data_IF_343302773416
#
_entry.id   IF_343302773416
#
_cell.length_a   1.000
_cell.length_b   1.000
_cell.length_c   1.000
_cell.angle_alpha   90.00
_cell.angle_beta   90.00
_cell.angle_gamma   90.00
#
_symmetry.space_group_name_H-M   'P 1'
#
loop_
_entity.id
_entity.type
_entity.pdbx_description
1 polymer ?
#
# COMPACT_ATOMS: atom_id res chain seq x y z
N UNK A 1 6.47 50.49 64.99
CA UNK A 1 5.36 49.74 65.22
C UNK A 1 5.20 48.27 64.17
N UNK A 2 5.38 47.46 64.57
CA UNK A 2 5.12 46.31 63.77
C UNK A 2 4.13 45.89 63.07
N UNK A 3 4.08 45.39 61.81
CA UNK A 3 3.11 44.01 61.36
C UNK A 3 3.89 43.49 60.39
N UNK A 4 3.88 42.26 60.92
CA UNK A 4 4.62 41.06 59.60
C UNK A 4 3.28 41.07 58.85
N UNK A 5 3.70 41.03 57.57
CA UNK A 5 2.57 40.17 56.87
C UNK A 5 3.25 38.48 56.70
N UNK A 6 2.64 38.31 56.38
CA UNK A 6 2.63 36.35 56.73
C UNK A 6 2.41 35.81 55.09
N UNK A 7 3.33 35.96 54.37
CA UNK A 7 3.75 34.83 53.20
C UNK A 7 2.98 33.34 53.49
N UNK A 8 1.53 33.41 52.65
CA UNK A 8 0.79 32.25 52.40
C UNK A 8 1.96 32.01 51.57
N UNK A 9 2.67 30.54 50.96
CA UNK A 9 2.66 29.76 50.29
C UNK A 9 1.81 28.83 49.72
N UNK A 10 1.09 29.14 48.65
CA UNK A 10 0.02 28.35 47.98
C UNK A 10 0.60 27.37 47.28
N UNK A 11 1.09 25.65 47.88
CA UNK A 11 0.75 24.73 46.94
C UNK A 11 0.32 24.87 46.32
N UNK A 12 1.29 25.06 44.89
CA UNK A 12 0.29 24.48 43.73
C UNK A 12 0.28 23.00 43.42
N UNK A 13 -0.47 21.96 44.20
CA UNK A 13 -0.75 19.97 43.53
C UNK A 13 -1.05 20.29 42.60
N UNK A 14 0.48 20.18 41.51
CA UNK A 14 -0.03 19.77 40.19
C UNK A 14 -0.46 18.55 40.19
N UNK A 15 -1.86 18.67 39.71
CA UNK A 15 -3.17 17.76 39.92
C UNK A 15 -2.62 16.75 38.49
N UNK A 16 -1.50 15.29 38.43
CA UNK A 16 -1.86 14.55 37.35
C UNK A 16 -3.10 14.29 36.53
N UNK A 17 -3.40 14.90 35.97
CA UNK A 17 -4.70 14.59 35.06
C UNK A 17 -4.49 12.84 34.79
N UNK A 18 -5.49 12.13 35.68
CA UNK A 18 -5.52 11.29 35.47
C UNK A 18 -6.03 10.06 34.29
N UNK A 19 -4.94 9.35 34.14
CA UNK A 19 -4.80 8.61 32.48
C UNK A 19 -6.04 7.59 32.20
N UNK A 20 -7.00 8.60 31.76
CA UNK A 20 -8.02 7.78 31.58
C UNK A 20 -8.45 7.67 29.72
N UNK A 21 -8.89 6.42 28.97
CA UNK A 21 -9.25 6.32 27.48
C UNK A 21 -10.23 7.71 26.91
N UNK A 22 -10.34 7.84 26.34
CA UNK A 22 -11.56 8.35 25.55
C UNK A 22 -13.02 7.95 25.49
N UNK A 23 -12.26 7.05 24.63
CA UNK A 23 -13.33 5.03 24.88
C UNK A 23 -13.43 4.42 26.09
N UNK A 24 -13.57 3.81 27.07
CA UNK A 24 -13.45 2.37 27.38
C UNK A 24 -14.87 1.44 27.28
N UNK A 25 -15.06 0.13 26.84
CA UNK A 25 -15.72 -0.65 26.97
C UNK A 25 -16.58 -0.52 28.28
N UNK A 26 -17.89 -0.50 28.25
CA UNK A 26 -19.02 -1.06 29.15
C UNK A 26 -18.71 -1.35 30.60
N UNK A 27 -17.63 -2.27 30.14
CA UNK A 27 -17.85 -2.65 31.61
C UNK A 27 -16.28 -2.73 32.37
N UNK A 28 -15.78 -1.83 31.89
CA UNK A 28 -14.93 -0.93 32.47
C UNK A 28 -14.88 0.78 32.65
N UNK A 29 -16.28 1.13 32.16
CA UNK A 29 -16.32 2.36 33.01
C UNK A 29 -16.31 3.33 34.24
N UNK A 30 -16.18 2.73 34.97
CA UNK A 30 -16.03 2.56 36.28
C UNK A 30 -14.78 2.11 37.34
N UNK A 31 -14.22 1.36 36.27
CA UNK A 31 -12.72 1.19 36.64
C UNK A 31 -11.87 2.20 36.73
N UNK A 32 -10.50 1.73 37.47
CA UNK A 32 -9.30 2.84 38.05
C UNK A 32 -8.64 3.53 37.08
N UNK A 33 -8.45 4.79 36.74
CA UNK A 33 -7.42 5.37 36.02
C UNK A 33 -6.42 4.19 35.90
N UNK A 34 -5.52 4.58 34.50
CA UNK A 34 -4.26 3.54 33.75
C UNK A 34 -3.61 4.56 34.74
N UNK A 35 -2.38 3.36 34.76
CA UNK A 35 -0.96 3.99 35.25
C UNK A 35 0.27 3.99 33.96
N UNK A 36 0.83 4.39 34.62
CA UNK A 36 2.13 4.88 33.42
C UNK A 36 3.32 4.18 33.61
N UNK A 37 4.47 3.64 32.45
CA UNK A 37 5.39 3.44 33.26
C UNK A 37 6.22 3.53 31.79
N UNK A 38 7.84 3.49 32.04
CA UNK A 38 8.75 2.75 30.71
C UNK A 38 8.81 1.12 30.19
N UNK A 39 8.85 1.29 29.05
CA UNK A 39 8.22 0.11 28.25
C UNK A 39 9.54 -1.15 28.95
N UNK A 40 10.49 -0.52 29.28
CA UNK A 40 11.81 -1.17 29.99
C UNK A 40 11.07 -1.74 31.58
N UNK A 41 10.64 -1.26 31.52
CA UNK A 41 9.52 -1.61 32.53
C UNK A 41 8.71 -3.08 32.91
N UNK A 42 8.16 -2.88 31.40
CA UNK A 42 6.50 -4.04 31.20
C UNK A 42 7.40 -4.84 30.28
N UNK A 43 8.64 -5.20 29.91
CA UNK A 43 9.03 -6.01 28.96
C UNK A 43 9.85 -6.72 29.61
N UNK A 44 10.56 -7.95 28.90
CA UNK A 44 11.43 -8.87 29.13
C UNK A 44 12.01 -9.45 27.52
N UNK A 45 13.47 -9.12 27.54
CA UNK A 45 13.87 -10.02 26.08
C UNK A 45 13.88 -11.76 26.01
N UNK A 46 13.45 -12.00 25.14
CA UNK A 46 14.22 -13.42 25.00
C UNK A 46 14.73 -13.86 24.27
N UNK A 47 15.54 -14.58 24.84
CA UNK A 47 17.09 -14.31 23.61
C UNK A 47 17.00 -16.24 23.19
N UNK A 48 17.00 -16.09 21.71
CA UNK A 48 17.07 -17.50 20.44
C UNK A 48 18.17 -18.10 21.26
N UNK A 49 17.82 -19.65 21.01
CA UNK A 49 18.78 -20.58 21.13
C UNK A 49 19.62 -20.85 20.10
N UNK A 50 19.22 -20.49 18.72
CA UNK A 50 20.24 -19.98 17.77
C UNK A 50 19.72 -18.97 16.94
N UNK A 51 20.68 -17.99 16.17
CA UNK A 51 20.52 -17.47 14.95
C UNK A 51 20.95 -18.32 13.37
N UNK A 52 20.14 -18.05 12.58
CA UNK A 52 19.75 -18.44 11.09
C UNK A 52 20.61 -17.44 10.38
N UNK A 53 22.13 -17.23 9.47
CA UNK A 53 22.57 -16.54 8.91
C UNK A 53 21.53 -16.77 7.41
N UNK A 54 21.86 -14.96 7.18
CA UNK A 54 20.78 -15.46 5.79
C UNK A 54 20.96 -16.05 4.09
N UNK A 55 22.21 -16.62 4.27
CA UNK A 55 22.63 -17.42 3.37
C UNK A 55 22.23 -19.08 3.83
N UNK A 56 21.15 -19.15 4.60
CA UNK A 56 21.72 -20.48 5.26
C UNK A 56 19.58 -20.68 5.23
N UNK A 57 18.51 -19.20 4.39
CA UNK A 57 17.34 -19.37 4.35
C UNK A 57 17.26 -20.07 3.15
N UNK A 58 16.06 -20.78 3.13
CA UNK A 58 15.31 -21.63 2.57
C UNK A 58 14.25 -20.91 1.69
N UNK A 59 13.48 -20.87 0.49
CA UNK A 59 13.04 -20.45 -0.09
C UNK A 59 11.36 -20.71 0.34
N UNK A 60 11.34 -22.22 1.11
CA UNK A 60 10.03 -22.91 1.63
C UNK A 60 11.22 -23.98 2.65
N UNK A 61 10.42 -24.28 3.55
CA UNK A 61 10.56 -25.13 4.76
C UNK A 61 9.70 -25.19 5.91
N UNK A 62 9.80 -25.80 6.86
CA UNK A 62 8.79 -26.30 8.25
C UNK A 62 8.61 -25.36 8.55
N UNK A 63 9.54 -24.59 9.64
CA UNK A 63 9.70 -23.53 10.22
C UNK A 63 9.98 -22.01 9.58
N UNK A 64 9.36 -20.64 9.74
CA UNK A 64 9.31 -19.16 9.33
C UNK A 64 10.49 -18.67 9.87
N UNK A 65 11.38 -18.14 8.95
CA UNK A 65 13.03 -17.25 9.63
C UNK A 65 12.28 -15.77 9.66
N UNK A 66 12.48 -14.93 10.81
CA UNK A 66 12.10 -13.77 11.17
C UNK A 66 13.18 -12.97 10.82
N UNK A 67 13.05 -11.58 10.92
CA UNK A 67 14.11 -10.55 10.95
C UNK A 67 13.46 -9.68 10.94
N UNK A 68 14.66 -8.45 10.69
CA UNK A 68 14.29 -6.67 10.74
C UNK A 68 13.64 -6.54 9.49
N UNK A 69 13.24 -7.01 8.69
CA UNK A 69 12.43 -6.80 7.20
C UNK A 69 11.15 -6.86 7.56
N UNK A 70 10.86 -5.62 6.37
CA UNK A 70 9.29 -5.70 6.32
C UNK A 70 8.25 -6.46 6.23
N UNK A 71 8.89 -7.43 5.42
CA UNK A 71 8.05 -8.98 5.13
C UNK A 71 7.66 -9.54 6.07
N UNK A 72 6.77 -10.44 6.61
CA UNK A 72 6.41 -10.97 7.59
C UNK A 72 7.18 -12.20 8.22
N UNK A 73 7.74 -13.07 6.62
CA UNK A 73 8.74 -14.44 6.62
C UNK A 73 9.53 -14.02 5.81
N UNK A 74 11.24 -13.50 6.46
CA UNK A 74 12.51 -13.88 5.60
C UNK A 74 12.48 -14.60 4.42
N UNK A 75 12.50 -16.08 5.17
CA UNK A 75 13.14 -17.62 4.77
C UNK A 75 12.41 -18.61 5.95
N UNK A 76 12.69 -19.49 5.36
CA UNK A 76 12.57 -20.89 6.14
C UNK A 76 13.85 -21.65 6.45
N UNK A 77 13.24 -22.43 7.81
CA UNK A 77 14.45 -23.43 8.21
C UNK A 77 13.58 -24.55 8.40
N UNK A 78 14.28 -25.88 8.38
CA UNK A 78 14.11 -27.08 8.58
C UNK A 78 14.52 -27.44 10.18
N UNK A 79 15.71 -26.48 10.55
CA UNK A 79 16.46 -26.81 12.28
C UNK A 79 15.32 -27.05 12.92
N UNK A 80 14.79 -27.68 13.84
CA UNK A 80 13.89 -27.45 14.68
C UNK A 80 14.72 -26.79 16.07
N UNK A 81 16.68 -27.20 16.04
CA UNK A 81 17.15 -26.23 17.24
C UNK A 81 17.23 -25.30 17.44
N UNK A 82 16.70 -24.46 16.12
CA UNK A 82 17.05 -22.57 16.27
C UNK A 82 15.37 -22.28 16.36
N UNK A 83 14.40 -22.89 17.11
CA UNK A 83 13.01 -22.79 17.23
C UNK A 83 12.91 -21.54 18.37
N UNK A 84 12.07 -21.01 18.60
CA UNK A 84 11.71 -20.00 19.67
C UNK A 84 10.50 -20.31 19.53
N UNK A 85 10.05 -20.99 20.98
CA UNK A 85 8.73 -21.27 21.39
C UNK A 85 8.53 -20.79 22.57
N UNK A 86 7.25 -20.03 22.73
CA UNK A 86 6.48 -19.48 23.76
C UNK A 86 5.03 -19.59 24.16
N UNK A 87 4.36 -19.88 25.16
CA UNK A 87 3.04 -20.25 25.67
C UNK A 87 2.11 -18.88 25.07
N UNK A 88 3.14 -17.81 25.16
CA UNK A 88 2.61 -16.53 24.93
C UNK A 88 2.91 -16.01 23.51
N UNK A 89 2.40 -14.70 23.00
CA UNK A 89 2.69 -14.33 22.02
C UNK A 89 4.27 -13.30 22.25
N UNK A 90 4.99 -13.13 20.97
CA UNK A 90 6.12 -12.63 21.12
C UNK A 90 6.00 -11.48 19.99
N UNK A 91 6.58 -10.43 20.64
CA UNK A 91 6.83 -8.85 19.66
C UNK A 91 8.20 -9.27 19.39
N UNK A 92 8.20 -8.91 18.04
CA UNK A 92 9.59 -8.75 17.17
C UNK A 92 9.70 -7.23 17.11
N UNK A 93 10.81 -6.95 17.12
CA UNK A 93 11.34 -5.39 17.00
C UNK A 93 12.46 -5.18 16.10
N UNK A 94 12.51 -4.73 14.74
CA UNK A 94 13.99 -4.58 13.90
C UNK A 94 14.55 -3.47 14.57
N UNK A 95 15.88 -3.41 14.85
CA UNK A 95 16.73 -2.59 15.67
C UNK A 95 16.82 -1.39 14.53
N UNK A 96 17.35 -1.93 13.16
CA UNK A 96 17.34 -0.60 12.41
C UNK A 96 16.42 0.01 11.77
N UNK A 97 15.54 -0.92 11.32
CA UNK A 97 14.38 -1.28 10.48
C UNK A 97 12.99 -0.32 11.00
N UNK A 98 12.91 -0.51 12.43
CA UNK A 98 11.79 -0.34 13.76
C UNK A 98 10.77 -0.89 13.16
N UNK A 99 10.55 -2.09 12.25
CA UNK A 99 9.59 -3.25 12.08
C UNK A 99 9.21 -3.69 13.42
N UNK A 100 7.81 -4.06 13.37
CA UNK A 100 7.23 -4.68 14.89
C UNK A 100 5.82 -5.81 14.45
N UNK A 101 6.66 -6.76 14.66
CA UNK A 101 5.72 -7.65 14.31
C UNK A 101 4.93 -8.39 15.54
N UNK A 102 4.34 -9.28 15.92
CA UNK A 102 3.68 -10.22 16.90
C UNK A 102 3.55 -11.86 16.19
N UNK A 103 4.28 -12.34 17.48
CA UNK A 103 4.13 -13.75 16.89
C UNK A 103 3.31 -14.91 17.62
N UNK A 104 3.02 -16.18 17.43
CA UNK A 104 1.99 -16.51 17.77
C UNK A 104 2.29 -18.12 18.27
N UNK A 105 2.91 -18.21 16.73
CA UNK A 105 3.69 -19.49 16.28
C UNK A 105 4.78 -19.87 16.88
N UNK A 106 5.27 -20.89 16.32
CA UNK A 106 7.17 -21.28 17.25
C UNK A 106 7.94 -20.48 15.68
N UNK A 107 8.72 -20.23 15.42
CA UNK A 107 9.70 -19.07 14.50
C UNK A 107 10.94 -19.32 14.96
N UNK A 108 11.92 -19.35 13.60
CA UNK A 108 13.30 -19.02 13.77
C UNK A 108 13.88 -17.77 14.01
N UNK A 109 14.75 -17.30 14.76
CA UNK A 109 15.21 -15.60 14.41
C UNK A 109 16.85 -15.91 13.54
N UNK A 110 16.37 -15.22 12.52
CA UNK A 110 17.01 -14.55 11.46
C UNK A 110 18.33 -14.45 11.67
N UNK A 111 19.07 -13.03 10.91
CA UNK A 111 20.32 -12.46 11.13
C UNK A 111 20.33 -11.84 12.17
N UNK A 112 21.38 -11.10 12.65
CA UNK A 112 20.74 -9.95 13.59
C UNK A 112 20.32 -8.75 13.39
N UNK A 113 20.39 -7.89 14.18
CA UNK A 113 19.43 -6.35 14.35
C UNK A 113 17.70 -6.84 14.71
N UNK A 114 16.93 -8.14 14.90
CA UNK A 114 15.82 -8.02 16.03
C UNK A 114 16.05 -8.12 17.74
N UNK A 115 15.15 -7.82 18.13
CA UNK A 115 14.81 -8.09 19.63
C UNK A 115 13.32 -8.52 19.95
N UNK A 116 13.97 -9.67 20.61
CA UNK A 116 12.50 -10.64 20.88
C UNK A 116 11.96 -10.21 22.28
N UNK A 117 10.82 -9.49 22.25
CA UNK A 117 9.96 -9.19 23.37
C UNK A 117 8.81 -10.13 24.02
N UNK A 118 8.43 -9.50 25.49
CA UNK A 118 7.35 -10.49 25.90
C UNK A 118 7.07 -9.26 27.02
N UNK A 119 5.53 -9.46 27.28
CA UNK A 119 5.00 -8.47 28.42
C UNK A 119 5.81 -8.61 29.78
N UNK A 120 5.71 -7.96 30.54
CA UNK A 120 6.51 -8.62 32.33
C UNK A 120 5.38 -8.35 33.48
N UNK A 121 4.79 -9.03 33.25
CA UNK A 121 3.13 -9.18 34.82
C UNK A 121 2.47 -8.15 34.69
N UNK A 122 3.01 -6.51 34.88
CA UNK A 122 1.82 -5.64 34.68
C UNK A 122 1.24 -5.27 33.28
N UNK A 123 1.63 -5.77 32.32
CA UNK A 123 1.17 -5.43 30.81
C UNK A 123 1.19 -7.17 29.87
N UNK A 124 0.13 -7.10 29.45
CA UNK A 124 0.19 -8.15 28.40
C UNK A 124 1.01 -8.06 26.97
N UNK A 125 1.54 -9.08 26.32
CA UNK A 125 2.06 -9.06 25.46
C UNK A 125 1.09 -8.55 23.90
N UNK A 126 0.11 -8.92 24.16
CA UNK A 126 -0.75 -8.21 22.58
C UNK A 126 -0.96 -6.95 23.22
N UNK A 127 -1.37 -6.83 24.45
CA UNK A 127 -1.58 -5.24 25.07
C UNK A 127 -0.31 -4.23 24.24
N UNK A 128 0.56 -4.84 24.41
CA UNK A 128 1.58 -4.03 24.21
C UNK A 128 2.10 -3.86 22.67
N UNK A 129 1.93 -5.00 22.18
CA UNK A 129 1.68 -4.69 20.81
C UNK A 129 1.01 -3.85 20.20
N UNK A 130 -0.21 -4.03 20.55
CA UNK A 130 -1.09 -2.61 19.82
C UNK A 130 -1.10 -1.13 19.97
N UNK A 131 -0.49 -1.61 21.63
CA UNK A 131 0.09 0.26 22.14
C UNK A 131 1.20 0.45 21.33
N UNK A 132 2.37 -0.04 21.08
CA UNK A 132 3.65 0.44 20.34
C UNK A 132 3.15 0.33 18.45
N UNK A 133 1.79 0.18 18.03
CA UNK A 133 1.35 0.24 16.83
C UNK A 133 1.01 1.10 16.47
N UNK A 134 0.32 1.65 17.95
CA UNK A 134 -0.39 3.07 18.25
C UNK A 134 0.57 4.25 18.03
N UNK A 135 1.54 3.97 18.54
CA UNK A 135 2.97 5.38 18.39
C UNK A 135 4.36 4.31 18.34
N UNK A 136 4.07 3.82 16.93
CA UNK A 136 5.37 3.37 16.43
C UNK A 136 6.94 4.58 16.58
N UNK A 137 7.82 3.64 17.20
CA UNK A 137 9.41 4.10 16.85
C UNK A 137 9.59 4.22 15.21
N UNK A 138 10.07 5.74 14.71
CA UNK A 138 9.92 5.89 13.38
C UNK A 138 11.41 5.74 13.23
N UNK A 139 11.70 5.00 12.23
CA UNK A 139 13.14 5.22 11.84
C UNK A 139 13.98 6.68 10.89
N UNK A 140 14.63 6.88 11.86
CA UNK A 140 15.94 7.91 11.33
C UNK A 140 17.00 7.09 11.18
N UNK A 141 17.81 7.96 10.86
CA UNK A 141 19.16 7.96 10.15
C UNK A 141 19.93 6.52 10.99
N UNK A 142 20.88 5.51 10.10
CA UNK A 142 20.88 4.58 10.53
C UNK A 142 21.78 4.44 12.10
N UNK A 143 20.89 4.18 12.98
CA UNK A 143 21.48 3.82 14.31
C UNK A 143 20.23 2.72 15.09
N UNK A 144 20.47 2.38 16.07
CA UNK A 144 20.00 1.64 17.21
C UNK A 144 18.49 1.99 17.69
N UNK A 145 17.68 1.61 17.40
CA UNK A 145 16.28 2.52 17.60
C UNK A 145 15.67 1.56 18.98
N UNK A 146 16.29 0.41 19.64
CA UNK A 146 15.74 -0.29 20.73
C UNK A 146 16.06 0.72 22.04
N UNK A 147 17.13 1.79 22.49
CA UNK A 147 16.80 2.57 23.25
C UNK A 147 15.93 3.36 23.44
N UNK A 148 15.53 3.97 22.05
CA UNK A 148 14.06 5.17 21.60
C UNK A 148 13.07 3.92 22.03
N UNK A 149 12.88 2.47 22.05
CA UNK A 149 11.72 1.94 21.91
C UNK A 149 11.48 1.88 23.54
N UNK A 150 12.83 1.50 24.20
CA UNK A 150 12.76 1.20 25.79
C UNK A 150 12.13 2.15 26.71
N UNK A 151 12.53 3.47 26.39
CA UNK A 151 12.02 4.66 27.07
C UNK A 151 10.63 5.28 26.81
N UNK A 152 10.32 4.34 25.73
CA UNK A 152 8.58 4.91 25.73
C UNK A 152 7.89 4.93 27.05
N UNK A 153 7.24 6.03 26.96
CA UNK A 153 5.84 5.61 28.21
C UNK A 153 4.68 5.35 27.95
N UNK A 154 4.50 3.91 28.45
CA UNK A 154 3.03 2.72 28.42
C UNK A 154 2.23 3.08 29.12
N UNK A 155 1.09 3.49 28.38
CA UNK A 155 -0.08 3.70 29.77
C UNK A 155 -0.64 2.01 29.68
N UNK A 156 -1.46 2.28 31.02
CA UNK A 156 -2.04 0.43 30.85
C UNK A 156 -2.99 0.38 32.10
N UNK A 157 -4.01 -0.21 31.85
CA UNK A 157 -4.76 -0.46 32.93
C UNK A 157 -4.06 -1.64 33.88
N UNK A 158 -4.86 -2.03 34.64
CA UNK A 158 -4.51 -3.26 35.98
C UNK A 158 -4.56 -4.66 34.64
N UNK A 159 -3.68 -5.49 34.95
CA UNK A 159 -3.69 -6.43 34.19
C UNK A 159 -5.02 -7.59 34.37
N UNK A 160 -5.05 -7.74 36.17
CA UNK A 160 -6.07 -8.32 35.76
C UNK A 160 -7.83 -8.05 36.06
N UNK A 161 -8.00 -6.66 35.85
CA UNK A 161 -8.92 -6.71 35.45
C UNK A 161 -9.76 -6.86 33.80
N UNK A 162 -8.57 -7.92 33.36
CA UNK A 162 -9.00 -8.14 31.75
C UNK A 162 -9.52 -6.99 30.85
N UNK A 163 -9.23 -5.66 30.80
CA UNK A 163 -9.31 -4.83 29.70
C UNK A 163 -8.17 -4.74 29.08
N UNK A 164 -6.65 -4.86 29.35
CA UNK A 164 -5.62 -4.77 28.23
C UNK A 164 -6.29 -6.60 27.45
N UNK A 165 -6.89 -7.02 28.02
CA UNK A 165 -7.34 -8.45 26.93
C UNK A 165 -8.17 -8.04 25.76
N UNK A 166 -8.97 -6.99 26.22
CA UNK A 166 -10.76 -6.87 25.78
C UNK A 166 -10.19 -5.89 24.61
N UNK A 167 -9.39 -4.92 25.00
CA UNK A 167 -8.65 -3.80 23.88
C UNK A 167 -7.78 -5.11 23.20
N UNK A 168 -7.41 -5.64 23.61
CA UNK A 168 -5.87 -6.27 22.17
C UNK A 168 -6.77 -7.10 21.41
N UNK A 169 -7.54 -7.80 21.98
CA UNK A 169 -8.85 -8.49 21.47
C UNK A 169 -9.63 -8.10 20.26
N UNK A 170 -9.98 -6.71 20.26
CA UNK A 170 -10.88 -5.91 19.50
C UNK A 170 -10.15 -5.35 18.07
N UNK A 171 -8.62 -4.98 18.85
CA UNK A 171 -7.86 -4.51 17.76
C UNK A 171 -7.27 -5.64 16.84
N UNK A 172 -6.61 -6.80 17.06
CA UNK A 172 -6.47 -8.26 17.02
C UNK A 172 -7.49 -8.36 16.12
N UNK A 173 -8.80 -8.39 16.63
CA UNK A 173 -10.03 -8.90 15.41
C UNK A 173 -9.59 -8.28 13.97
N UNK A 174 -9.45 -6.53 14.23
CA UNK A 174 -9.55 -6.04 13.14
C UNK A 174 -8.13 -6.02 12.68
N UNK A 175 -7.27 -6.39 12.85
CA UNK A 175 -6.14 -6.93 12.39
C UNK A 175 -6.07 -8.18 11.15
N UNK A 176 -6.91 -8.91 11.92
CA UNK A 176 -7.30 -10.28 11.38
C UNK A 176 -8.14 -9.96 10.31
N UNK A 177 -9.06 -9.23 10.16
CA UNK A 177 -10.09 -8.60 8.91
C UNK A 177 -9.50 -7.93 8.05
N UNK A 178 -8.37 -6.84 8.09
CA UNK A 178 -7.76 -6.07 7.37
C UNK A 178 -6.85 -7.03 6.72
N UNK A 179 -6.12 -7.98 7.48
CA UNK A 179 -5.36 -9.78 6.72
C UNK A 179 -6.35 -9.99 5.58
N UNK A 180 -7.35 -10.82 5.95
CA UNK A 180 -8.30 -11.06 5.10
C UNK A 180 -8.64 -10.93 4.41
N UNK A 181 -9.01 -9.33 3.95
CA UNK A 181 -9.42 -8.30 2.73
C UNK A 181 -8.16 -8.16 1.97
N UNK A 182 -7.02 -8.40 2.63
CA UNK A 182 -5.77 -8.00 2.04
C UNK A 182 -5.43 -9.41 1.13
N UNK A 183 -5.56 -10.52 1.30
CA UNK A 183 -5.20 -11.78 0.86
C UNK A 183 -6.34 -11.49 -0.65
N UNK A 184 -7.28 -11.94 -0.30
CA UNK A 184 -8.60 -11.60 -1.29
C UNK A 184 -8.48 -10.37 -2.13
N UNK A 185 -7.88 -9.26 -1.92
CA UNK A 185 -7.79 -8.32 -3.21
C UNK A 185 -6.20 -9.10 -3.47
N UNK A 186 -5.41 -9.54 -3.08
CA UNK A 186 -4.18 -10.36 -3.96
C UNK A 186 -5.02 -11.01 -4.63
N UNK A 187 -5.59 -12.40 -4.39
CA UNK A 187 -6.36 -13.40 -5.19
C UNK A 187 -7.11 -12.59 -6.20
N UNK A 188 -7.94 -11.47 -5.86
CA UNK A 188 -8.54 -10.87 -7.24
C UNK A 188 -7.70 -10.63 -8.22
N UNK A 189 -6.42 -9.74 -8.03
CA UNK A 189 -5.33 -9.59 -8.51
C UNK A 189 -4.77 -10.60 -9.86
N UNK A 190 -4.36 -11.49 -8.44
CA UNK A 190 -3.95 -12.84 -9.90
C UNK A 190 -4.75 -13.30 -10.64
N UNK A 191 -6.31 -13.55 -10.39
CA UNK A 191 -7.05 -14.06 -10.91
C UNK A 191 -7.41 -12.85 -12.35
N UNK A 192 -7.61 -11.84 -12.14
CA UNK A 192 -7.75 -10.61 -13.30
C UNK A 192 -6.47 -11.00 -14.16
N UNK A 193 -5.08 -10.72 -13.74
CA UNK A 193 -3.95 -11.43 -14.54
C UNK A 193 -3.80 -12.70 -14.88
N UNK A 194 -4.28 -13.55 -14.24
CA UNK A 194 -4.48 -14.86 -15.04
C UNK A 194 -5.69 -14.72 -16.53
N UNK A 195 -6.81 -14.14 -15.91
CA UNK A 195 -7.84 -14.04 -17.05
C UNK A 195 -7.31 -13.25 -18.31
N UNK A 196 -6.21 -12.74 -18.01
CA UNK A 196 -6.02 -11.28 -18.87
C UNK A 196 -5.24 -11.91 -20.05
N UNK A 197 -4.17 -13.12 -19.46
CA UNK A 197 -3.21 -14.36 -19.84
C UNK A 197 -4.16 -15.21 -21.18
N UNK A 198 -5.33 -15.46 -21.04
CA UNK A 198 -6.43 -16.57 -21.17
C UNK A 198 -6.97 -15.84 -22.14
N UNK A 199 -7.68 -14.76 -22.04
CA UNK A 199 -8.89 -13.71 -22.95
C UNK A 199 -7.94 -13.30 -24.17
N UNK A 200 -6.23 -13.28 -23.95
CA UNK A 200 -5.71 -12.65 -24.99
C UNK A 200 -4.76 -13.26 -25.61
N UNK A 201 -4.42 -13.48 -27.15
CA UNK A 201 -3.43 -14.89 -28.10
C UNK A 201 -2.33 -14.34 -27.10
N UNK A 202 -1.70 -15.98 -26.99
CA UNK A 202 -0.32 -15.45 -26.88
C UNK A 202 0.64 -14.78 -27.96
N UNK A 203 1.99 -14.77 -28.18
CA UNK A 203 2.59 -13.94 -28.96
C UNK A 203 3.02 -15.02 -30.15
N UNK A 204 2.17 -15.16 -31.27
CA UNK A 204 2.55 -16.04 -32.29
C UNK A 204 1.25 -16.77 -32.47
N UNK A 205 0.06 -16.67 -31.92
CA UNK A 205 -1.07 -17.13 -31.50
C UNK A 205 -2.11 -15.95 -31.85
N UNK A 206 -3.59 -16.53 -32.68
CA UNK A 206 -3.88 -15.70 -33.54
C UNK A 206 -5.76 -15.76 -32.85
N UNK A 207 -5.45 -16.92 -31.96
CA UNK A 207 -7.03 -17.14 -30.95
C UNK A 207 -6.46 -17.33 -29.64
N UNK A 208 -7.30 -16.28 -28.91
CA UNK A 208 -7.12 -16.96 -27.30
C UNK A 208 -7.39 -18.33 -26.74
N UNK A 209 -6.77 -18.61 -25.29
CA UNK A 209 -7.48 -19.81 -24.90
C UNK A 209 -8.74 -19.83 -24.15
N UNK A 210 -9.44 -18.91 -23.95
CA UNK A 210 -10.30 -18.80 -23.28
C UNK A 210 -11.13 -17.73 -24.39
N UNK A 211 -12.31 -17.92 -24.64
CA UNK A 211 -12.83 -17.45 -25.57
C UNK A 211 -14.38 -17.34 -24.76
N UNK A 212 -15.11 -16.20 -25.10
CA UNK A 212 -16.71 -16.00 -24.51
C UNK A 212 -17.39 -17.24 -25.54
N UNK A 213 -18.36 -17.83 -24.84
CA UNK A 213 -19.36 -19.32 -25.65
C UNK A 213 -20.19 -18.58 -27.07
N UNK A 214 -20.45 -16.79 -26.59
CA UNK A 214 -20.70 -16.63 -28.21
C UNK A 214 -19.71 -15.76 -29.11
N UNK A 215 -18.16 -16.28 -28.84
CA UNK A 215 -17.66 -16.02 -29.79
C UNK A 215 -16.73 -17.62 -30.15
N UNK A 216 -16.68 -18.33 -29.68
CA UNK A 216 -16.09 -19.72 -29.91
C UNK A 216 -15.82 -20.10 -31.50
N UNK A 217 -17.22 -19.50 -32.22
CA UNK A 217 -17.49 -20.27 -33.74
C UNK A 217 -17.08 -18.97 -34.69
N UNK A 218 -16.60 -17.52 -33.67
CA UNK A 218 -15.86 -16.36 -34.45
C UNK A 218 -14.59 -16.50 -34.78
N UNK A 219 -14.05 -16.37 -36.13
CA UNK A 219 -12.43 -16.69 -37.11
C UNK A 219 -11.73 -15.87 -35.83
N UNK A 220 -10.36 -16.05 -36.43
CA UNK A 220 -9.03 -15.83 -35.86
C UNK A 220 -9.17 -14.49 -36.14
N UNK A 221 -8.40 -13.87 -34.86
CA UNK A 221 -8.14 -12.70 -34.67
C UNK A 221 -7.08 -11.61 -35.51
N UNK A 222 -7.65 -10.21 -36.28
CA UNK A 222 -6.74 -10.04 -36.92
C UNK A 222 -5.69 -9.28 -36.09
N UNK A 223 -3.89 -9.08 -37.18
CA UNK A 223 -3.30 -8.09 -36.48
C UNK A 223 -3.56 -6.64 -37.18
N UNK A 224 -3.58 -5.74 -35.72
CA UNK A 224 -3.90 -4.35 -36.65
C UNK A 224 -2.49 -3.58 -36.05
N UNK A 225 -2.20 -2.45 -36.40
CA UNK A 225 -1.53 -1.36 -35.89
C UNK A 225 -1.99 -0.96 -34.86
N UNK A 226 -1.51 -0.23 -33.72
CA UNK A 226 -1.74 0.68 -32.85
C UNK A 226 -2.87 2.10 -33.34
N UNK A 227 -1.56 2.78 -34.48
CA UNK A 227 -2.06 3.36 -35.27
C UNK A 227 -4.12 3.24 -35.84
N UNK A 228 -4.36 2.21 -35.63
CA UNK A 228 -5.83 1.41 -36.99
C UNK A 228 -6.79 1.85 -35.78
N UNK A 229 -6.32 1.98 -34.15
CA UNK A 229 -7.36 2.38 -33.43
C UNK A 229 -7.97 3.16 -33.26
N UNK A 230 -7.30 4.40 -33.99
CA UNK A 230 -7.53 5.83 -33.51
C UNK A 230 -6.66 6.85 -34.28
N UNK A 231 -6.80 8.33 -33.63
CA UNK A 231 -6.11 8.92 -33.68
C UNK A 231 -4.29 8.99 -32.54
N UNK A 232 -3.57 9.22 -33.20
CA UNK A 232 -2.57 9.10 -31.83
C UNK A 232 -1.86 10.16 -31.72
N UNK A 233 -2.32 10.62 -30.86
CA UNK A 233 -1.19 11.96 -30.06
C UNK A 233 -0.66 12.30 -29.38
N UNK A 234 0.93 12.01 -29.49
CA UNK A 234 1.65 13.14 -28.71
C UNK A 234 1.43 14.12 -27.67
N UNK A 235 1.40 13.99 -26.36
CA UNK A 235 1.11 15.42 -25.66
C UNK A 235 2.33 16.10 -25.68
N UNK A 236 1.76 17.37 -25.41
CA UNK A 236 2.52 18.67 -25.14
C UNK A 236 2.37 19.69 -23.73
N UNK A 237 3.54 20.28 -23.35
CA UNK A 237 3.42 21.00 -21.97
C UNK A 237 3.44 22.43 -22.35
N UNK A 238 2.22 23.51 -22.27
CA UNK A 238 2.19 24.71 -22.41
C UNK A 238 3.47 25.58 -21.76
N UNK A 239 3.59 26.39 -22.01
CA UNK A 239 5.01 27.39 -20.93
C UNK A 239 4.92 27.72 -20.45
N UNK A 240 5.66 27.06 -19.35
CA UNK A 240 5.89 27.22 -17.81
C UNK A 240 6.21 28.26 -17.39
N UNK A 241 6.74 29.45 -18.12
CA UNK A 241 6.79 30.77 -17.73
C UNK A 241 5.48 31.94 -17.87
N UNK A 242 4.40 31.03 -18.44
CA UNK A 242 2.70 31.49 -18.80
C UNK A 242 2.37 30.61 -17.15
N UNK A 243 2.07 31.76 -16.19
CA UNK A 243 1.58 30.61 -14.90
C UNK A 243 0.17 30.57 -14.83
N UNK A 244 -0.58 31.90 -15.85
CA UNK A 244 -2.14 31.46 -15.99
C UNK A 244 -2.50 30.40 -17.00
N UNK A 245 -1.71 29.76 -17.26
CA UNK A 245 -2.02 28.38 -17.94
C UNK A 245 -2.61 27.04 -17.20
N UNK A 246 -1.81 27.44 -16.03
CA UNK A 246 -2.12 26.43 -15.08
C UNK A 246 -2.80 26.66 -13.37
N UNK A 247 -3.35 25.52 -12.83
CA UNK A 247 -4.11 26.22 -11.93
C UNK A 247 -5.75 25.89 -11.85
N UNK A 248 -6.01 25.72 -13.07
CA UNK A 248 -7.63 25.13 -13.42
C UNK A 248 -8.22 23.99 -13.40
N UNK A 249 -9.08 23.22 -13.77
CA UNK A 249 -10.03 22.72 -13.51
C UNK A 249 -9.67 21.23 -14.35
N UNK A 250 -9.07 21.62 -15.56
CA UNK A 250 -8.54 20.38 -16.42
C UNK A 250 -7.44 19.89 -16.38
N UNK A 251 -7.40 18.18 -15.90
CA UNK A 251 -5.97 17.63 -15.55
C UNK A 251 -5.16 17.77 -16.97
N UNK A 252 -3.69 17.56 -16.21
CA UNK A 252 -2.81 17.70 -17.23
C UNK A 252 -1.56 16.31 -16.43
N UNK A 253 -1.95 14.97 -17.36
CA UNK A 253 -1.53 14.29 -16.90
C UNK A 253 0.41 13.52 -17.27
N UNK A 254 1.11 13.49 -16.63
CA UNK A 254 2.53 12.98 -16.39
C UNK A 254 2.41 11.85 -16.12
N UNK A 255 3.54 11.35 -16.26
CA UNK A 255 3.90 9.60 -16.01
C UNK A 255 3.75 9.82 -14.25
N UNK A 256 4.05 10.70 -13.90
CA UNK A 256 3.76 10.07 -12.15
C UNK A 256 2.82 10.33 -11.64
N UNK A 257 1.39 10.83 -12.17
CA UNK A 257 -0.32 10.65 -12.57
C UNK A 257 -0.84 9.47 -12.29
N UNK A 258 0.23 8.47 -13.46
CA UNK A 258 -0.16 7.03 -13.69
C UNK A 258 0.06 6.27 -12.45
N UNK A 259 -0.61 5.82 -11.78
CA UNK A 259 -0.29 4.73 -10.70
C UNK A 259 -1.41 3.52 -11.20
N UNK A 260 -1.29 2.19 -10.86
CA UNK A 260 -1.66 0.84 -10.89
C UNK A 260 -3.17 0.41 -10.88
N UNK A 261 -4.24 1.88 -11.72
CA UNK A 261 -5.27 2.16 -11.85
C UNK A 261 -5.21 1.76 -13.40
N UNK A 262 -6.64 1.69 -13.18
CA UNK A 262 -7.02 1.78 -14.98
C UNK A 262 -6.89 3.33 -14.89
N UNK A 263 -8.34 4.15 -14.45
CA UNK A 263 -8.22 5.56 -15.09
C UNK A 263 -7.76 6.49 -14.23
N UNK A 264 -7.21 7.79 -14.69
CA UNK A 264 -6.63 8.87 -14.00
C UNK A 264 -7.72 9.66 -14.15
N UNK A 265 -8.08 10.45 -12.81
CA UNK A 265 -8.96 11.58 -13.06
C UNK A 265 -8.50 12.76 -12.57
N UNK A 266 -7.47 12.74 -11.53
CA UNK A 266 -7.04 13.84 -10.68
C UNK A 266 -5.52 13.52 -11.18
N UNK A 267 -4.85 14.56 -11.21
CA UNK A 267 -3.60 15.08 -11.30
C UNK A 267 -2.69 16.05 -10.85
N UNK A 268 -1.44 16.42 -10.30
CA UNK A 268 -1.25 17.06 -9.75
C UNK A 268 -0.83 18.45 -9.89
N UNK A 269 -0.82 18.43 -11.59
CA UNK A 269 -0.80 19.31 -12.14
C UNK A 269 -2.19 19.61 -13.01
N UNK A 270 -2.67 20.99 -13.15
CA UNK A 270 -4.04 20.84 -14.01
C UNK A 270 -4.21 22.40 -14.54
N UNK A 271 -4.48 22.25 -15.71
CA UNK A 271 -4.71 23.58 -16.99
C UNK A 271 -6.00 24.14 -16.61
N UNK A 272 -5.56 25.91 -17.11
CA UNK A 272 -6.72 26.60 -17.14
C UNK A 272 -7.72 26.40 -18.73
N UNK A 273 -8.94 26.72 -18.71
CA UNK A 273 -8.84 27.06 -20.19
C UNK A 273 -8.27 27.46 -21.31
N UNK A 274 -7.49 28.59 -21.19
CA UNK A 274 -6.21 29.43 -22.05
C UNK A 274 -4.93 28.39 -21.62
N UNK A 275 -4.93 27.75 -21.12
CA UNK A 275 -3.16 26.76 -21.01
C UNK A 275 -3.89 25.38 -21.30
N UNK A 276 -5.41 24.74 -21.94
CA UNK A 276 -5.51 24.02 -22.01
C UNK A 276 -5.90 24.11 -24.23
N UNK A 277 -6.33 25.23 -24.57
CA UNK A 277 -6.79 25.70 -25.55
C UNK A 277 -5.14 25.91 -26.40
N UNK A 278 -3.71 26.13 -25.85
CA UNK A 278 -2.54 26.20 -26.56
C UNK A 278 -1.91 24.73 -26.94
N UNK A 279 -2.80 23.45 -26.28
CA UNK A 279 -2.01 22.21 -26.48
C UNK A 279 -3.08 21.19 -27.37
N UNK A 280 -3.02 20.03 -27.77
CA UNK A 280 -3.43 19.25 -28.65
C UNK A 280 -4.65 18.34 -26.89
N UNK A 281 -6.19 18.55 -26.95
CA UNK A 281 -6.58 18.10 -26.34
C UNK A 281 -6.74 16.65 -26.63
N UNK A 282 -6.98 15.71 -25.57
CA UNK A 282 -6.89 14.34 -25.15
C UNK A 282 -7.96 14.26 -25.00
N UNK A 283 -9.25 13.40 -25.66
CA UNK A 283 -10.63 13.33 -25.62
C UNK A 283 -11.03 11.92 -24.57
N UNK A 284 -12.09 11.88 -23.59
CA UNK A 284 -12.43 10.95 -22.79
C UNK A 284 -12.49 9.60 -23.27
N UNK A 285 -11.98 8.67 -22.80
CA UNK A 285 -11.47 7.28 -22.80
C UNK A 285 -10.32 7.21 -23.98
N UNK A 286 -9.52 7.61 -23.79
CA UNK A 286 -8.04 7.45 -24.72
C UNK A 286 -7.48 7.07 -23.78
N UNK A 287 -6.86 6.17 -24.55
CA UNK A 287 -5.82 5.35 -23.97
C UNK A 287 -3.97 6.16 -23.34
N UNK A 288 -3.59 6.31 -22.71
CA UNK A 288 -2.69 7.13 -22.85
C UNK A 288 -1.05 6.01 -22.66
N UNK A 289 -0.38 6.31 -22.77
CA UNK A 289 0.66 5.69 -22.88
C UNK A 289 2.63 6.09 -22.63
N UNK A 290 2.84 5.86 -21.65
CA UNK A 290 4.27 6.36 -21.66
C UNK A 290 5.49 5.71 -22.66
N UNK A 291 5.60 6.72 -23.04
CA UNK A 291 6.72 6.83 -24.18
C UNK A 291 8.41 6.78 -23.86
N UNK A 292 8.16 7.59 -22.98
CA UNK A 292 10.02 8.29 -22.85
C UNK A 292 10.40 8.23 -20.96
N UNK A 293 11.63 7.58 -20.74
CA UNK A 293 11.42 7.64 -19.38
C UNK A 293 11.96 6.59 -18.72
N UNK A 294 12.01 6.33 -17.48
CA UNK A 294 12.29 5.27 -16.31
C UNK A 294 10.80 4.08 -16.40
N UNK A 295 9.92 5.37 -16.76
CA UNK A 295 8.41 4.65 -16.18
C UNK A 295 7.94 4.78 -17.55
N UNK A 296 8.75 4.11 -18.64
CA UNK A 296 8.23 3.06 -20.16
C UNK A 296 6.82 2.53 -19.74
N UNK A 297 5.89 2.04 -20.77
CA UNK A 297 5.04 1.22 -20.43
C UNK A 297 3.55 1.20 -20.04
N UNK A 298 4.23 2.54 -19.11
CA UNK A 298 2.57 2.77 -17.81
C UNK A 298 1.49 3.21 -18.34
N UNK A 299 0.69 2.45 -18.44
CA UNK A 299 -0.94 2.86 -19.51
C UNK A 299 -1.85 2.96 -18.68
N UNK A 300 -2.36 3.63 -18.79
CA UNK A 300 -3.75 4.23 -18.19
C UNK A 300 -5.06 4.96 -19.32
N UNK A 301 -6.11 5.17 -18.28
CA UNK A 301 -6.94 5.53 -19.64
C UNK A 301 -7.83 6.61 -19.00
N UNK A 302 -8.23 8.20 -19.60
CA UNK A 302 -8.72 9.38 -19.22
C UNK A 302 -10.12 9.34 -18.89
N UNK A 303 -10.71 9.53 -17.52
CA UNK A 303 -12.41 9.34 -17.55
C UNK A 303 -13.09 10.96 -18.17
N UNK A 304 -12.56 11.98 -18.41
CA UNK A 304 -12.58 13.26 -19.42
C UNK A 304 -11.44 13.30 -19.55
N UNK A 305 -12.19 15.02 -21.07
CA UNK A 305 -11.14 16.08 -21.50
C UNK A 305 -9.85 15.66 -20.72
N UNK A 306 -8.44 15.91 -21.14
CA UNK A 306 -7.69 16.24 -20.73
C UNK A 306 -6.53 16.70 -21.36
N UNK A 307 -5.22 17.06 -21.14
CA UNK A 307 -3.79 17.35 -21.55
C UNK A 307 -2.91 15.93 -21.13
N UNK A 308 -1.83 15.99 -21.81
CA UNK A 308 -0.79 14.56 -21.54
C UNK A 308 0.51 15.47 -21.79
N UNK A 309 1.70 15.51 -20.91
CA UNK A 309 3.10 16.13 -21.13
C UNK A 309 2.98 15.22 -22.46
N UNK A 310 4.84 15.39 -23.08
CA UNK A 310 5.63 14.98 -24.40
C UNK A 310 5.79 13.28 -24.48
N UNK A 311 6.46 12.85 -22.82
CA UNK A 311 6.67 11.90 -22.45
C UNK A 311 5.23 10.43 -22.90
N UNK A 312 4.34 11.11 -22.93
CA UNK A 312 2.61 9.72 -23.27
C UNK A 312 2.02 10.41 -24.54
N UNK A 313 2.19 8.99 -25.24
CA UNK A 313 1.40 8.87 -26.43
C UNK A 313 -0.44 8.72 -26.24
N UNK A 314 -1.18 9.60 -26.61
CA UNK A 314 -2.25 9.11 -25.97
C UNK A 314 -3.00 8.26 -27.55
N UNK A 315 -4.02 7.42 -27.22
CA UNK A 315 -4.63 7.08 -28.63
C UNK A 315 -5.91 7.67 -28.35
N UNK A 316 -6.53 7.88 -29.14
CA UNK A 316 -8.10 8.33 -29.46
C UNK A 316 -8.80 7.58 -30.00
N UNK A 317 -9.47 6.57 -29.53
CA UNK A 317 -9.78 4.98 -30.19
C UNK A 317 -10.75 6.04 -31.61
N UNK A 318 -11.41 5.25 -32.40
CA UNK A 318 -12.50 5.23 -33.21
C UNK A 318 -13.91 4.80 -33.17
N UNK A 319 -14.56 4.54 -33.84
CA UNK A 319 -15.79 3.88 -33.94
C UNK A 319 -15.58 2.62 -33.81
N UNK A 320 -14.78 2.17 -34.57
CA UNK A 320 -14.78 0.61 -35.04
C UNK A 320 -13.95 -0.15 -33.77
N UNK A 321 -13.55 0.50 -32.46
CA UNK A 321 -12.21 -0.01 -31.42
C UNK A 321 -13.08 0.09 -30.18
N UNK A 322 -12.39 -0.07 -29.24
CA UNK A 322 -13.01 -0.09 -28.01
C UNK A 322 -11.63 0.45 -27.33
N UNK A 323 -11.73 1.75 -26.75
CA UNK A 323 -11.13 2.27 -25.68
C UNK A 323 -10.56 0.92 -24.80
N UNK A 324 -11.69 0.39 -23.54
CA UNK A 324 -11.25 -0.65 -22.95
C UNK A 324 -10.73 -1.78 -23.45
N UNK A 325 -10.75 -2.09 -24.19
CA UNK A 325 -10.35 -3.50 -25.16
C UNK A 325 -8.50 -2.92 -25.22
N UNK A 326 -8.37 -1.64 -25.76
CA UNK A 326 -6.95 -1.12 -25.95
C UNK A 326 -6.27 -0.61 -25.07
N UNK A 327 -6.88 -0.76 -23.65
CA UNK A 327 -6.12 -0.53 -22.62
C UNK A 327 -5.52 -1.65 -21.71
N UNK A 328 -6.75 -2.73 -22.11
CA UNK A 328 -5.76 -4.09 -21.86
C UNK A 328 -4.76 -4.63 -22.77
N UNK A 329 -5.30 -4.37 -24.03
CA UNK A 329 -4.42 -5.19 -24.50
C UNK A 329 -2.93 -4.46 -24.65
N UNK A 330 -2.71 -2.88 -24.32
CA UNK A 330 -1.69 -2.23 -24.42
C UNK A 330 -0.76 -2.66 -23.11
N UNK A 331 -1.60 -2.95 -21.70
CA UNK A 331 -1.01 -3.30 -20.72
C UNK A 331 -0.34 -4.44 -20.35
N UNK A 332 -1.31 -5.32 -21.21
CA UNK A 332 -0.84 -6.69 -21.56
C UNK A 332 0.52 -6.84 -22.31
N UNK A 333 0.88 -6.20 -23.30
CA UNK A 333 2.20 -6.23 -23.84
C UNK A 333 2.77 -4.57 -23.41
N UNK A 334 3.07 -3.98 -22.41
CA UNK A 334 3.59 -3.08 -22.34
C UNK A 334 5.05 -3.41 -21.98
N UNK A 335 5.68 -4.38 -21.23
CA UNK A 335 6.84 -4.76 -21.57
C UNK A 335 7.43 -4.89 -22.63
N UNK A 336 6.85 -5.53 -23.65
CA UNK A 336 6.97 -6.06 -25.06
C UNK A 336 7.62 -4.70 -25.33
N UNK A 337 6.33 -3.92 -25.57
CA UNK A 337 6.55 -2.51 -26.54
C UNK A 337 7.76 -1.55 -25.72
N UNK A 338 7.89 -1.30 -24.39
CA UNK A 338 8.49 -0.95 -23.98
C UNK A 338 10.17 -1.18 -23.97
N UNK A 339 10.67 -2.55 -24.51
CA UNK A 339 11.90 -2.60 -24.76
C UNK A 339 12.42 -2.48 -26.18
N UNK A 340 11.00 -1.73 -27.11
CA UNK A 340 11.51 -1.12 -28.64
C UNK A 340 12.37 -0.19 -28.32
N UNK A 341 12.46 0.45 -26.98
CA UNK A 341 13.05 1.80 -26.66
C UNK A 341 14.77 1.29 -26.86
N UNK A 342 14.82 0.63 -26.68
CA UNK A 342 16.65 0.18 -26.74
C UNK A 342 17.23 0.45 -25.41
N UNK A 343 18.82 0.10 -25.31
CA UNK A 343 19.22 0.41 -24.29
C UNK A 343 20.05 2.15 -24.30
N UNK A 344 19.41 2.81 -24.12
CA UNK A 344 19.64 4.44 -23.91
C UNK A 344 19.76 4.84 -22.57
N UNK A 345 20.46 6.54 -22.21
CA UNK A 345 20.53 7.01 -20.94
C UNK A 345 19.04 7.44 -20.86
N UNK A 346 18.40 7.63 -22.48
CA UNK A 346 17.17 8.23 -21.76
C UNK A 346 16.11 7.26 -22.90
N UNK A 347 15.66 5.94 -22.45
CA UNK A 347 14.84 5.25 -23.22
C UNK A 347 13.44 6.35 -23.88
N UNK A 348 13.47 5.81 -25.39
CA UNK A 348 12.52 6.73 -26.14
C UNK A 348 11.68 5.98 -27.10
N UNK A 349 10.57 5.41 -27.30
CA UNK A 349 9.77 5.37 -28.41
C UNK A 349 8.57 6.46 -29.23
N UNK A 350 9.42 6.93 -30.17
CA UNK A 350 8.38 7.33 -31.02
C UNK A 350 7.21 7.34 -31.57
N UNK A 351 6.20 8.58 -32.19
CA UNK A 351 5.00 8.20 -32.28
C UNK A 351 5.00 7.18 -33.20
N UNK A 352 5.56 7.42 -34.01
CA UNK A 352 5.82 6.50 -35.54
C UNK A 352 6.07 4.63 -35.09
N UNK A 353 7.08 5.12 -34.08
CA UNK A 353 7.11 3.60 -33.36
C UNK A 353 5.91 3.21 -32.43
N UNK A 354 5.62 4.03 -32.01
CA UNK A 354 4.20 3.13 -30.85
C UNK A 354 3.67 3.14 -31.85
N UNK A 355 3.03 4.14 -32.89
CA UNK A 355 1.64 3.52 -33.89
C UNK A 355 2.07 2.41 -34.45
N UNK A 356 3.43 2.03 -34.81
CA UNK A 356 3.14 1.06 -36.03
C UNK A 356 3.37 -0.46 -34.75
N UNK A 357 3.18 -0.70 -33.91
CA UNK A 357 3.18 -1.90 -32.97
C UNK A 357 1.46 -2.68 -33.30
N UNK A 358 1.82 -3.83 -33.62
CA UNK A 358 0.98 -4.51 -34.05
C UNK A 358 0.09 -5.12 -32.32
N UNK A 359 -1.00 -5.73 -32.68
CA UNK A 359 -1.77 -6.36 -31.79
C UNK A 359 -2.62 -7.08 -32.39
N UNK A 360 -3.29 -8.29 -31.94
CA UNK A 360 -4.24 -8.97 -32.18
C UNK A 360 -5.10 -8.34 -31.69
N UNK A 361 -6.59 -8.39 -32.38
CA UNK A 361 -7.89 -7.79 -32.78
C UNK A 361 -9.04 -8.45 -32.83
N UNK A 362 -10.08 -8.62 -31.79
CA UNK A 362 -10.97 -9.14 -32.38
C UNK A 362 -12.04 -8.15 -33.08
N UNK A 363 -13.14 -8.47 -33.32
CA UNK A 363 -14.54 -7.79 -33.67
C UNK A 363 -15.06 -7.10 -32.79
N UNK A 364 -15.53 -5.78 -33.32
CA UNK A 364 -15.88 -4.84 -31.86
C UNK A 364 -16.68 -5.47 -30.76
N UNK A 365 -17.82 -5.83 -30.92
CA UNK A 365 -18.58 -6.94 -30.16
C UNK A 365 -17.88 -7.89 -29.22
N UNK A 366 -16.39 -8.46 -29.75
CA UNK A 366 -15.93 -9.31 -28.62
C UNK A 366 -14.88 -8.48 -27.94
N UNK A 367 -13.89 -7.15 -28.16
CA UNK A 367 -13.76 -6.53 -27.46
C UNK A 367 -14.30 -5.67 -26.32
N UNK A 368 -15.72 -5.58 -26.48
CA UNK A 368 -16.36 -4.54 -25.75
C UNK A 368 -16.83 -5.99 -24.82
N UNK A 369 -17.24 -6.87 -24.92
CA UNK A 369 -17.03 -8.17 -24.04
C UNK A 369 -16.08 -8.51 -22.75
N UNK A 370 -15.10 -8.34 -23.56
CA UNK A 370 -13.69 -8.98 -23.12
C UNK A 370 -12.78 -7.41 -22.11
N UNK A 371 -13.22 -6.12 -22.72
CA UNK A 371 -13.45 -5.20 -21.77
C UNK A 371 -14.17 -4.86 -20.60
N UNK A 372 -15.85 -5.00 -20.74
CA UNK A 372 -16.57 -5.26 -20.02
C UNK A 372 -16.19 -6.41 -18.75
N UNK A 373 -15.62 -7.51 -18.55
CA UNK A 373 -15.45 -8.25 -17.98
C UNK A 373 -14.31 -8.59 -17.36
N UNK A 374 -13.14 -7.16 -18.09
CA UNK A 374 -12.44 -7.10 -17.19
C UNK A 374 -12.04 -5.86 -16.47
N UNK A 375 -13.08 -4.63 -17.19
CA UNK A 375 -13.77 -3.90 -16.49
C UNK A 375 -14.29 -3.75 -14.72
N UNK A 376 -15.31 -5.16 -14.69
CA UNK A 376 -16.18 -5.18 -14.08
C UNK A 376 -14.62 -6.21 -12.73
N UNK A 377 -13.85 -6.57 -13.05
CA UNK A 377 -12.66 -7.18 -11.65
C UNK A 377 -11.70 -5.51 -11.58
N UNK A 378 -11.59 -4.75 -12.43
CA UNK A 378 -10.84 -3.21 -11.67
C UNK A 378 -11.73 -2.94 -10.69
N UNK A 379 -13.35 -2.60 -11.03
CA UNK A 379 -13.82 -2.46 -10.02
C UNK A 379 -14.07 -2.91 -8.58
N UNK A 380 -13.91 -4.36 -8.63
CA UNK A 380 -13.90 -5.25 -7.91
C UNK A 380 -12.76 -4.66 -6.55
N UNK A 381 -11.54 -4.56 -7.94
CA UNK A 381 -10.33 -4.26 -7.12
C UNK A 381 -10.63 -3.36 -6.59
N UNK A 382 -10.83 -2.24 -7.23
CA UNK A 382 -11.14 -0.92 -6.68
C UNK A 382 -11.73 -0.79 -5.12
N UNK A 383 -12.88 -1.07 -5.30
CA UNK A 383 -13.82 -1.42 -4.17
C UNK A 383 -13.14 -2.08 -2.25
N UNK A 384 -12.57 -3.43 -3.22
CA UNK A 384 -11.84 -4.40 -2.00
C UNK A 384 -10.74 -3.50 -1.86
N UNK A 385 -9.87 -2.61 -1.86
CA UNK A 385 -9.13 -1.84 -2.08
C UNK A 385 -9.34 -0.66 -0.88
N UNK A 386 -10.76 0.28 -1.41
CA UNK A 386 -11.17 1.35 -0.34
C UNK A 386 -11.35 0.67 0.87
N UNK A 387 -12.45 -0.51 0.45
CA UNK A 387 -12.46 -1.47 2.25
C UNK A 387 -11.31 -1.23 3.11
N UNK A 388 -9.74 -1.86 2.45
CA UNK A 388 -9.26 -2.04 3.54
C UNK A 388 -8.56 -1.05 3.87
N UNK A 389 -8.71 0.65 3.07
CA UNK A 389 -8.43 1.71 3.30
C UNK A 389 -9.41 2.11 4.73
N UNK A 390 -10.33 1.81 4.23
CA UNK A 390 -11.88 2.33 5.73
C UNK A 390 -10.84 1.23 6.72
N UNK A 391 -10.99 0.10 7.11
CA UNK A 391 -10.52 -0.57 8.16
C UNK A 391 -9.43 -0.08 8.86
N UNK A 392 -8.64 0.09 8.31
CA UNK A 392 -6.88 1.05 8.97
C UNK A 392 -7.89 2.04 9.69
N UNK A 393 -8.07 3.00 8.28
CA UNK A 393 -8.79 3.96 8.78
C UNK A 393 -9.49 4.18 10.51
N UNK A 394 -10.31 3.00 10.34
CA UNK A 394 -11.31 3.13 11.90
C UNK A 394 -10.61 2.16 12.95
N UNK A 395 -9.42 1.19 12.42
CA UNK A 395 -8.97 1.01 13.65
C UNK A 395 -7.93 1.66 13.88
N UNK A 396 -6.92 3.34 13.17
CA UNK A 396 -7.11 3.69 13.64
C UNK A 396 -7.19 5.03 14.63
N UNK A 397 -8.82 5.08 13.96
CA UNK A 397 -9.51 5.90 14.64
C UNK A 397 -9.97 5.29 16.52
N UNK A 398 -10.28 3.94 16.14
CA UNK A 398 -10.02 3.54 17.69
C UNK A 398 -9.46 3.53 18.54
N UNK A 399 -7.72 3.20 17.82
CA UNK A 399 -6.83 3.32 18.90
C UNK A 399 -6.20 4.87 19.68
N UNK A 400 -6.82 5.58 18.83
CA UNK A 400 -6.83 6.91 19.13
C UNK A 400 -7.75 7.45 20.75
N UNK A 401 -9.19 6.55 20.82
CA UNK A 401 -9.78 6.39 21.55
C UNK A 401 -9.43 5.90 22.60
N UNK A 402 -8.93 4.58 22.50
CA UNK A 402 -8.89 3.59 23.34
C UNK A 402 -7.16 3.96 24.45
N UNK A 403 -6.91 4.36 23.67
CA UNK A 403 -5.36 4.50 24.46
C UNK A 403 -5.02 6.24 24.47
N UNK A 404 -4.59 6.34 25.98
CA UNK A 404 -4.63 7.61 26.63
C UNK A 404 -3.60 8.53 26.30
N UNK A 405 -3.10 9.31 25.68
CA UNK A 405 -2.20 10.26 25.20
C UNK A 405 -1.24 10.26 26.64
N UNK A 406 -0.32 10.01 26.79
CA UNK A 406 1.05 10.08 28.05
C UNK A 406 1.76 11.62 27.23
N UNK A 407 1.14 13.03 28.03
CA UNK A 407 2.42 13.93 27.14
C UNK A 407 3.87 13.40 27.75
N UNK A 408 4.84 13.18 27.10
CA UNK A 408 6.28 12.54 27.30
C UNK A 408 6.28 14.68 28.23
N UNK A 409 6.75 13.98 29.43
CA UNK A 409 7.12 14.83 30.16
C UNK A 409 8.47 15.03 29.78
N UNK A 410 8.97 16.66 28.97
CA UNK A 410 10.27 16.85 28.77
C UNK A 410 10.94 17.25 29.98
N UNK A 411 12.26 16.30 30.33
CA UNK A 411 12.86 16.52 31.27
C UNK A 411 13.85 17.52 30.77
#
# INVERSE_FOLDING_TARGET
MNTKAASAMSEESSEKSALVPRLRFPEFRDAEAWKAAQLDKLISTVTPPKKIPATEYFAKGLFPIIDQGQSDIAGWTDDPSALIKDDEPLIIFGDHTCALKVLREPFAQGADGIKILKGNGPATTEFLYQHLCFRPVLPEEYKRHFSILRDKVIAYPEAKSGEQQKIADCLSSLDDLIMAETQKLDALKTHKKGLMQQLFPREGETVPRLRFPEFQEAGEWAEKSIGDFGEVITGSTPSTARPEFYGGGIPFVSPADISDLRWVNDTKTTLTASGFEEIRPIKANSVLFVCIGSTIGKVTQNIRDCATNQQINSVIPNTEHSGGFLYYALSLNAERIANLAGIQAVPIINKTQFSAVRLPVPELPEQERIADCLSFLDDLITAQSKKIDAFKAHKKGLMQQLFPVVDEVQE
#
